data_IF_003262484155
#
_entry.id   IF_003262484155
#
_cell.length_a   1.000
_cell.length_b   1.000
_cell.length_c   1.000
_cell.angle_alpha   90.00
_cell.angle_beta   90.00
_cell.angle_gamma   90.00
#
_symmetry.space_group_name_H-M   'P 1'
#
loop_
_entity.id
_entity.type
_entity.pdbx_description
1 polymer ?
#
# COMPACT_ATOMS: atom_id res chain seq x y z
N UNK A 1 17.77 28.65 -15.49
CA UNK A 1 16.40 28.81 -14.89
C UNK A 1 16.34 27.55 -13.54
N UNK A 2 16.89 27.64 -12.85
CA UNK A 2 16.67 26.77 -11.71
C UNK A 2 15.82 26.69 -11.09
N UNK A 3 14.79 25.25 -11.17
CA UNK A 3 13.58 25.10 -11.22
C UNK A 3 13.15 25.31 -9.10
N UNK A 4 13.13 25.86 -8.58
CA UNK A 4 12.59 25.80 -7.02
C UNK A 4 11.95 24.31 -6.95
N UNK A 5 12.50 23.78 -6.57
CA UNK A 5 11.45 23.04 -5.71
C UNK A 5 10.96 22.91 -4.37
N UNK A 6 9.97 23.09 -4.61
CA UNK A 6 9.09 23.95 -3.54
C UNK A 6 9.25 23.59 -2.36
N UNK A 7 9.09 23.91 -1.25
CA UNK A 7 9.27 23.65 0.15
C UNK A 7 8.61 22.83 1.16
N UNK A 8 7.53 22.60 0.30
CA UNK A 8 6.47 21.75 0.47
C UNK A 8 6.92 20.19 0.05
N UNK A 9 7.59 20.34 -1.30
CA UNK A 9 8.12 18.98 -1.51
C UNK A 9 9.47 18.10 -0.41
N UNK A 10 10.48 19.20 0.35
CA UNK A 10 11.52 19.12 1.11
C UNK A 10 10.91 18.36 2.29
N UNK A 11 9.97 18.92 2.85
CA UNK A 11 9.12 18.49 4.05
C UNK A 11 7.73 17.57 3.82
N UNK A 12 7.80 17.09 2.57
CA UNK A 12 7.05 15.88 2.59
C UNK A 12 7.62 14.58 2.26
N UNK A 13 9.05 14.58 1.52
CA UNK A 13 10.00 13.85 1.90
C UNK A 13 10.98 13.40 2.95
N UNK A 14 11.28 14.36 3.84
CA UNK A 14 11.35 14.16 5.18
C UNK A 14 10.48 13.23 6.11
N UNK A 15 8.94 13.60 5.93
CA UNK A 15 7.43 13.09 6.19
C UNK A 15 7.21 11.27 6.05
N UNK A 16 7.67 11.48 4.99
CA UNK A 16 7.77 9.84 4.37
C UNK A 16 6.18 9.87 3.70
N UNK A 17 5.81 10.80 3.45
CA UNK A 17 4.12 10.90 2.65
C UNK A 17 4.58 10.49 1.55
N UNK A 18 3.84 9.35 1.16
CA UNK A 18 3.63 9.16 -0.14
C UNK A 18 2.28 10.10 -1.27
N UNK A 19 3.19 10.88 -2.41
CA UNK A 19 1.96 11.92 -2.96
C UNK A 19 1.65 11.18 -3.95
N UNK A 20 0.42 10.37 -4.23
CA UNK A 20 -0.19 9.63 -5.66
C UNK A 20 -0.36 11.27 -6.59
N UNK A 21 1.12 11.58 -7.59
CA UNK A 21 0.96 12.50 -8.61
C UNK A 21 0.95 11.80 -9.89
N UNK A 22 -0.09 12.66 -10.91
CA UNK A 22 0.20 12.01 -12.38
C UNK A 22 1.46 12.67 -12.74
N UNK A 23 1.98 11.66 -12.88
CA UNK A 23 3.00 11.97 -14.34
C UNK A 23 2.99 11.77 -15.62
N UNK A 24 3.11 12.46 -16.40
CA UNK A 24 3.09 11.94 -17.94
C UNK A 24 4.08 10.64 -18.25
N UNK A 25 3.98 9.90 -18.65
CA UNK A 25 4.95 8.96 -18.94
C UNK A 25 5.27 8.99 -20.13
N UNK A 26 6.40 10.06 -20.61
CA UNK A 26 7.00 10.29 -21.83
C UNK A 26 7.57 8.70 -22.62
N UNK A 27 6.40 8.48 -23.76
CA UNK A 27 6.97 7.76 -24.38
C UNK A 27 8.83 6.74 -24.89
N UNK A 28 8.61 5.64 -24.32
CA UNK A 28 9.48 4.51 -25.47
C UNK A 28 10.17 3.43 -24.60
N UNK A 29 9.31 2.21 -24.65
CA UNK A 29 9.45 1.40 -25.82
C UNK A 29 8.21 0.37 -25.59
N UNK A 30 7.90 -0.13 -27.21
CA UNK A 30 6.83 -0.64 -26.97
C UNK A 30 7.11 -2.23 -26.88
N UNK A 31 6.67 -3.17 -25.80
CA UNK A 31 6.00 -4.15 -26.11
C UNK A 31 7.08 -5.69 -25.96
N UNK A 32 6.98 -6.52 -24.72
CA UNK A 32 7.32 -7.39 -24.75
C UNK A 32 6.28 -8.49 -23.92
N UNK A 33 5.10 -8.71 -24.30
CA UNK A 33 3.86 -9.67 -23.18
C UNK A 33 3.34 -10.58 -24.21
N UNK A 34 4.68 -11.57 -24.26
CA UNK A 34 4.71 -12.96 -24.60
C UNK A 34 4.38 -13.96 -23.37
N UNK A 35 2.92 -14.31 -23.90
CA UNK A 35 2.37 -15.57 -23.60
C UNK A 35 2.71 -16.12 -22.00
N UNK A 36 1.69 -15.71 -21.23
CA UNK A 36 1.67 -16.23 -19.97
C UNK A 36 0.27 -17.34 -19.91
N UNK A 37 0.89 -18.81 -20.62
CA UNK A 37 0.03 -20.41 -20.67
C UNK A 37 -0.30 -20.72 -19.53
N UNK A 38 -1.34 -20.69 -18.90
CA UNK A 38 -2.61 -21.30 -18.14
C UNK A 38 -1.81 -22.31 -17.88
N UNK A 39 -1.32 -22.63 -16.49
CA UNK A 39 -0.81 -24.13 -16.09
C UNK A 39 -2.06 -24.60 -15.26
N UNK A 40 -2.89 -25.37 -15.77
CA UNK A 40 -3.73 -26.13 -14.16
C UNK A 40 -3.22 -26.44 -13.42
N UNK A 41 -3.50 -26.32 -12.21
CA UNK A 41 -3.46 -27.26 -11.13
C UNK A 41 -4.45 -27.74 -10.81
N UNK A 42 -4.67 -28.65 -10.79
CA UNK A 42 -5.32 -29.88 -10.47
C UNK A 42 -5.07 -30.62 -8.80
N UNK A 43 -5.86 -30.96 -8.08
CA UNK A 43 -6.31 -31.99 -7.07
C UNK A 43 -5.84 -31.32 -5.57
N UNK A 44 -6.67 -30.91 -4.83
CA UNK A 44 -7.09 -31.88 -3.94
C UNK A 44 -6.45 -31.75 -2.51
N UNK A 45 -6.79 -30.40 -1.38
CA UNK A 45 -7.01 -31.29 -0.46
C UNK A 45 -8.18 -30.25 0.35
N UNK A 46 -9.34 -30.71 0.66
CA UNK A 46 -10.41 -30.12 1.56
C UNK A 46 -9.50 -29.48 2.83
N UNK A 47 -8.66 -28.44 3.18
CA UNK A 47 -8.91 -27.65 4.25
C UNK A 47 -9.72 -26.78 4.17
N UNK A 48 -10.86 -25.90 4.74
CA UNK A 48 -11.54 -24.92 4.28
C UNK A 48 -10.86 -23.69 5.67
N UNK A 49 -10.16 -23.18 4.63
CA UNK A 49 -9.14 -21.86 4.62
C UNK A 49 -10.41 -21.03 4.01
N UNK A 50 -11.74 -20.88 5.16
CA UNK A 50 -12.65 -19.79 5.15
C UNK A 50 -11.43 -18.54 5.57
N UNK A 51 -11.36 -18.02 3.99
CA UNK A 51 -11.14 -16.71 4.21
C UNK A 51 -11.76 -15.60 4.32
N UNK A 52 -11.25 -15.51 5.62
CA UNK A 52 -12.34 -14.70 6.32
C UNK A 52 -12.65 -13.51 5.70
N UNK A 53 -14.19 -13.06 5.10
CA UNK A 53 -14.34 -12.18 4.26
C UNK A 53 -13.98 -11.20 5.19
N UNK A 54 -13.09 -10.31 4.50
CA UNK A 54 -12.58 -8.83 5.23
C UNK A 54 -14.28 -8.03 5.54
N UNK A 55 -14.07 -7.81 6.62
CA UNK A 55 -15.63 -6.65 7.08
C UNK A 55 -15.18 -5.70 5.96
N UNK A 56 -16.25 -5.98 4.85
CA UNK A 56 -16.53 -5.06 3.67
C UNK A 56 -17.30 -3.87 3.77
N UNK A 57 -17.33 -3.02 2.88
CA UNK A 57 -18.14 -1.70 3.40
C UNK A 57 -19.42 -2.21 3.63
N UNK A 58 -20.38 -1.57 4.40
CA UNK A 58 -21.73 -1.55 4.49
C UNK A 58 -22.55 -1.88 3.17
N UNK A 59 -22.24 -0.59 2.61
CA UNK A 59 -22.91 -1.22 1.04
C UNK A 59 -22.88 -2.41 0.09
N UNK A 60 -21.15 -3.09 0.52
CA UNK A 60 -20.76 -3.97 -0.26
C UNK A 60 -21.02 -5.49 0.72
N UNK A 61 -21.29 -5.63 2.04
CA UNK A 61 -21.91 -6.17 2.92
C UNK A 61 -22.81 -7.66 2.02
N UNK A 62 -22.63 -9.05 2.34
CA UNK A 62 -23.35 -9.81 2.35
C UNK A 62 -23.33 -10.17 0.54
N UNK A 63 -22.45 -9.81 -0.24
CA UNK A 63 -22.33 -9.87 -1.40
C UNK A 63 -21.55 -11.37 -2.00
N UNK A 64 -22.06 -11.88 -3.23
CA UNK A 64 -20.96 -12.70 -3.14
C UNK A 64 -19.76 -12.38 -3.73
N UNK A 65 -18.59 -13.36 -3.70
CA UNK A 65 -17.59 -12.97 -4.39
C UNK A 65 -17.42 -12.42 -5.92
N UNK A 66 -18.50 -12.96 -6.73
CA UNK A 66 -19.11 -12.97 -8.04
C UNK A 66 -19.74 -11.67 -8.53
N UNK A 67 -20.43 -11.09 -7.75
CA UNK A 67 -21.20 -10.13 -7.13
C UNK A 67 -20.40 -8.94 -7.29
N UNK A 68 -19.10 -8.78 -6.35
CA UNK A 68 -17.94 -8.26 -5.84
C UNK A 68 -17.22 -7.74 -7.30
N UNK A 69 -16.59 -9.16 -7.76
CA UNK A 69 -15.70 -8.93 -8.80
C UNK A 69 -16.65 -8.17 -10.15
N UNK A 70 -17.71 -8.07 -10.47
CA UNK A 70 -18.52 -7.61 -11.11
C UNK A 70 -18.69 -6.10 -10.91
N UNK A 71 -18.94 -5.96 -9.65
CA UNK A 71 -18.98 -4.37 -9.33
C UNK A 71 -17.56 -3.85 -9.57
N UNK A 72 -16.84 -4.52 -9.44
CA UNK A 72 -15.15 -3.91 -9.27
C UNK A 72 -14.26 -3.42 -10.82
N UNK A 73 -15.29 -4.52 -11.71
CA UNK A 73 -14.83 -4.12 -13.14
C UNK A 73 -15.95 -3.02 -13.93
N UNK A 74 -17.15 -2.90 -13.65
CA UNK A 74 -18.20 -2.09 -14.11
C UNK A 74 -18.31 -0.74 -13.45
N UNK A 75 -17.56 -0.17 -12.19
CA UNK A 75 -17.70 0.70 -11.84
C UNK A 75 -16.43 0.79 -10.51
N UNK A 76 -15.07 0.41 -11.41
CA UNK A 76 -13.93 0.61 -10.67
C UNK A 76 -13.53 2.11 -9.73
N UNK A 77 -14.23 3.17 -10.25
CA UNK A 77 -14.26 4.57 -9.43
C UNK A 77 -14.84 4.50 -8.25
N UNK A 78 -16.02 3.98 -8.11
CA UNK A 78 -17.16 3.88 -6.83
C UNK A 78 -16.36 2.40 -6.10
N UNK A 79 -16.35 1.58 -6.36
CA UNK A 79 -16.08 0.19 -5.37
C UNK A 79 -14.34 0.50 -4.82
N UNK A 80 -13.65 1.02 -5.56
CA UNK A 80 -11.81 1.74 -5.12
C UNK A 80 -12.02 2.46 -4.42
N UNK A 81 -13.10 3.27 -4.62
CA UNK A 81 -12.93 4.51 -4.10
C UNK A 81 -13.74 4.51 -2.43
N UNK A 82 -14.50 3.51 -2.30
CA UNK A 82 -15.44 3.75 -1.54
C UNK A 82 -13.99 2.92 -0.24
N UNK A 83 -13.70 1.29 -0.88
CA UNK A 83 -12.25 0.27 -0.38
C UNK A 83 -11.48 1.48 0.39
N UNK A 84 -11.17 2.37 -0.05
CA UNK A 84 -9.69 2.87 -0.19
C UNK A 84 -10.10 4.05 1.20
N UNK A 85 -11.37 4.59 0.62
CA UNK A 85 -11.58 5.53 2.35
C UNK A 85 -11.88 4.82 3.51
N UNK A 86 -12.45 3.92 3.67
CA UNK A 86 -12.50 2.87 4.62
C UNK A 86 -11.11 1.92 5.28
N UNK A 87 -10.62 1.80 4.73
CA UNK A 87 -9.31 1.38 4.85
C UNK A 87 -8.29 1.81 5.14
N UNK A 88 -8.13 2.90 4.58
CA UNK A 88 -6.64 3.83 4.74
C UNK A 88 -6.56 4.50 5.36
N UNK A 89 -5.74 5.14 6.32
CA UNK A 89 -5.86 6.57 6.51
C UNK A 89 -5.00 7.99 5.51
N UNK A 90 -5.67 8.50 5.30
CA UNK A 90 -5.38 9.45 4.48
C UNK A 90 -5.23 10.71 5.10
N UNK A 91 -3.72 11.38 5.02
CA UNK A 91 -3.31 12.53 5.40
C UNK A 91 -4.07 13.54 4.87
N UNK A 92 -4.43 13.57 3.32
CA UNK A 92 -5.05 14.40 2.59
C UNK A 92 -5.89 13.04 1.32
N UNK A 93 -7.48 13.38 1.84
CA UNK A 93 -8.13 12.82 0.96
C UNK A 93 -7.34 13.04 -0.60
N UNK A 94 -8.36 12.14 -1.33
CA UNK A 94 -8.13 12.06 -2.67
C UNK A 94 -9.10 12.81 -3.58
N UNK A 95 -8.83 13.31 -4.90
CA UNK A 95 -9.70 14.02 -5.52
C UNK A 95 -9.90 13.10 -6.67
N UNK A 96 -9.39 12.42 -7.16
CA UNK A 96 -9.51 10.99 -8.39
C UNK A 96 -9.54 9.68 -7.81
N UNK A 97 -9.83 8.89 -8.19
CA UNK A 97 -9.25 7.44 -7.78
C UNK A 97 -8.90 6.55 -8.91
N UNK A 98 -9.36 7.07 -10.15
CA UNK A 98 -8.44 6.83 -11.19
C UNK A 98 -8.56 7.27 -12.39
N UNK A 99 -7.34 7.02 -12.66
CA UNK A 99 -7.15 8.05 -14.36
C UNK A 99 -5.89 6.53 -15.03
N UNK A 100 -6.64 5.86 -15.78
CA UNK A 100 -6.01 4.75 -16.35
C UNK A 100 -6.14 4.92 -17.84
N UNK A 101 -5.34 4.82 -18.82
CA UNK A 101 -5.88 4.73 -20.34
C UNK A 101 -4.11 4.04 -20.38
N UNK A 102 -4.84 2.60 -20.85
CA UNK A 102 -3.90 1.35 -21.23
C UNK A 102 -3.48 2.06 -22.53
N UNK A 103 -3.67 2.73 -23.49
CA UNK A 103 -3.28 3.12 -24.78
C UNK A 103 -2.62 4.37 -25.18
N UNK A 104 -2.30 4.95 -23.52
CA UNK A 104 -0.74 5.54 -23.18
C UNK A 104 -0.10 5.29 -21.98
N UNK A 105 -0.16 4.23 -21.67
CA UNK A 105 0.79 3.33 -20.81
C UNK A 105 0.62 3.86 -19.09
N UNK A 106 -0.87 5.36 -19.09
CA UNK A 106 -0.77 6.32 -17.91
C UNK A 106 -1.68 5.00 -16.82
N UNK A 107 -1.10 4.73 -16.08
CA UNK A 107 -2.05 4.25 -14.83
C UNK A 107 -1.94 4.78 -13.43
N UNK A 108 -2.64 5.65 -13.08
CA UNK A 108 -2.88 6.76 -12.08
C UNK A 108 -3.90 6.38 -11.28
N UNK A 109 -3.65 6.09 -10.01
CA UNK A 109 -4.77 5.61 -8.51
C UNK A 109 -4.36 6.90 -7.65
N UNK A 110 -5.84 6.79 -7.28
CA UNK A 110 -5.93 8.04 -5.86
C UNK A 110 -5.03 9.48 -6.20
N UNK A 111 -5.21 9.71 -7.46
CA UNK A 111 -4.45 11.14 -7.74
C UNK A 111 -5.30 12.24 -6.67
N UNK A 112 -4.41 12.99 -6.06
CA UNK A 112 -4.26 14.34 -5.25
C UNK A 112 -4.11 13.70 -3.56
N UNK A 113 -4.25 12.05 -3.08
CA UNK A 113 -4.46 11.82 -2.33
C UNK A 113 -3.02 11.70 -1.26
N UNK A 114 -3.29 12.20 -0.30
CA UNK A 114 -1.57 11.36 0.40
C UNK A 114 -1.87 10.95 1.44
N UNK A 115 -0.52 9.79 1.63
CA UNK A 115 -1.13 8.75 2.72
C UNK A 115 0.48 8.43 3.54
N UNK A 116 1.17 8.00 4.47
CA UNK A 116 1.96 7.49 4.80
C UNK A 116 1.76 6.29 5.72
N UNK A 117 2.60 5.31 4.74
CA UNK A 117 2.59 4.11 4.77
C UNK A 117 3.22 3.70 6.13
N UNK A 118 4.04 3.56 6.94
CA UNK A 118 3.70 3.70 8.38
C UNK A 118 2.80 4.00 9.16
N UNK A 119 2.44 5.08 8.65
CA UNK A 119 0.96 4.94 9.87
C UNK A 119 0.11 4.12 9.95
N UNK A 120 -0.19 3.95 8.24
CA UNK A 120 -1.24 2.71 7.96
C UNK A 120 -0.56 1.26 8.64
N UNK A 121 0.23 0.47 8.49
CA UNK A 121 0.97 -0.25 8.82
C UNK A 121 1.24 -0.57 10.61
N UNK A 122 1.51 0.64 11.04
CA UNK A 122 1.75 0.66 12.63
C UNK A 122 0.88 1.25 13.13
N UNK A 123 1.49 2.58 12.83
CA UNK A 123 0.12 3.87 13.64
C UNK A 123 -1.14 3.18 14.16
N UNK A 124 -2.02 3.00 13.18
CA UNK A 124 -3.23 2.35 13.07
C UNK A 124 -3.53 1.42 14.46
N UNK A 125 -2.26 0.24 14.33
CA UNK A 125 -2.60 -1.37 14.66
C UNK A 125 -2.38 -0.65 16.05
N UNK A 126 -0.91 -0.01 16.47
CA UNK A 126 -0.49 0.16 17.49
C UNK A 126 -2.03 1.30 18.53
N UNK A 127 -2.46 2.19 17.75
CA UNK A 127 -3.40 2.90 18.32
C UNK A 127 -4.67 1.58 18.97
N UNK A 128 -5.19 0.50 18.09
CA UNK A 128 -6.07 -0.19 18.37
C UNK A 128 -5.84 -1.56 19.36
N UNK A 129 -4.77 -1.99 19.41
CA UNK A 129 -4.23 -2.75 20.17
C UNK A 129 -2.38 -3.21 20.10
N UNK A 130 -1.90 -2.51 20.93
CA UNK A 130 -0.82 -2.54 21.28
C UNK A 130 0.42 -3.54 20.97
N UNK A 131 -0.25 -4.66 22.25
CA UNK A 131 0.24 -6.00 22.55
C UNK A 131 0.31 -7.09 21.70
N UNK A 132 -0.91 -6.78 20.59
CA UNK A 132 -0.93 -7.70 19.50
C UNK A 132 0.62 -8.09 18.56
N UNK A 133 1.05 -9.21 18.48
CA UNK A 133 2.31 -9.87 17.65
C UNK A 133 1.54 -9.07 16.32
N UNK A 134 2.94 -8.38 15.48
CA UNK A 134 2.44 -8.05 14.35
C UNK A 134 3.56 -8.35 13.32
N UNK A 135 5.09 -9.52 13.63
CA UNK A 135 5.89 -10.08 13.40
C UNK A 135 6.71 -11.34 14.28
N UNK A 136 6.32 -12.31 13.34
CA UNK A 136 6.90 -13.52 13.78
C UNK A 136 8.29 -13.68 13.01
N UNK A 137 9.05 -13.96 13.90
CA UNK A 137 10.35 -14.23 13.24
C UNK A 137 11.14 -15.82 13.44
N UNK A 138 10.74 -16.27 12.61
CA UNK A 138 11.27 -17.76 12.40
C UNK A 138 12.91 -17.67 12.27
N UNK A 139 13.93 -17.94 13.13
CA UNK A 139 15.31 -17.59 12.74
C UNK A 139 16.04 -18.96 12.04
N UNK A 140 17.32 -19.09 11.65
CA UNK A 140 17.64 -20.04 10.88
C UNK A 140 17.75 -21.13 11.77
N UNK A 141 18.20 -20.91 12.97
CA UNK A 141 17.74 -22.52 14.21
C UNK A 141 16.34 -22.97 14.07
N UNK A 142 16.30 -24.35 13.77
CA UNK A 142 14.48 -24.64 13.83
C UNK A 142 14.35 -24.59 15.48
N UNK A 143 13.17 -24.18 16.05
CA UNK A 143 12.44 -24.17 17.04
C UNK A 143 12.61 -22.68 17.49
N UNK A 144 13.58 -21.40 17.18
CA UNK A 144 13.63 -20.28 17.65
C UNK A 144 12.93 -19.29 16.98
N UNK A 145 11.64 -18.64 17.39
CA UNK A 145 10.24 -18.30 17.01
C UNK A 145 10.70 -16.56 18.01
N UNK A 146 10.95 -15.51 17.21
CA UNK A 146 10.63 -14.73 17.93
C UNK A 146 9.68 -13.97 17.18
N UNK A 147 8.66 -13.39 18.83
CA UNK A 147 7.08 -12.68 18.43
C UNK A 147 7.85 -11.37 18.81
N UNK A 148 7.43 -10.65 17.95
CA UNK A 148 7.23 -9.06 18.19
C UNK A 148 5.89 -8.29 17.99
N UNK A 149 5.93 -7.42 18.68
CA UNK A 149 4.97 -6.72 18.54
C UNK A 149 4.29 -5.38 18.23
N UNK A 150 3.13 -4.87 17.59
CA UNK A 150 3.26 -4.08 17.35
C UNK A 150 3.79 -2.55 18.13
N UNK A 151 3.64 -2.73 19.25
CA UNK A 151 4.81 -2.04 20.31
C UNK A 151 6.16 -1.55 20.07
N UNK A 152 6.83 -2.45 20.10
CA UNK A 152 8.37 -3.03 19.70
C UNK A 152 8.33 -2.85 18.61
N UNK A 153 8.11 -2.94 17.45
CA UNK A 153 7.94 -2.30 16.37
C UNK A 153 7.96 -0.73 16.27
N UNK A 154 6.98 -0.16 16.68
CA UNK A 154 6.58 1.32 16.76
C UNK A 154 7.84 2.06 17.21
N UNK A 155 8.34 1.53 18.91
CA UNK A 155 9.81 2.15 19.72
C UNK A 155 10.59 2.09 18.66
N UNK A 156 11.09 1.01 17.79
CA UNK A 156 12.49 0.66 16.90
C UNK A 156 12.81 1.72 15.87
N UNK A 157 11.08 2.05 15.51
CA UNK A 157 11.03 2.89 13.75
C UNK A 157 11.07 4.11 14.53
N UNK A 158 10.89 4.60 15.50
CA UNK A 158 10.66 6.02 16.21
C UNK A 158 12.36 6.19 16.33
N UNK A 159 12.70 5.75 16.58
CA UNK A 159 14.18 5.61 17.68
C UNK A 159 15.56 5.78 16.00
N UNK A 160 15.16 4.08 15.15
CA UNK A 160 15.77 3.95 14.25
C UNK A 160 15.87 5.20 12.85
N UNK A 161 14.44 5.98 12.86
CA UNK A 161 14.29 6.84 11.95
C UNK A 161 14.96 8.33 11.74
N UNK A 162 15.73 8.78 13.52
CA UNK A 162 16.45 9.76 13.23
C UNK A 162 18.11 9.35 12.49
N UNK A 163 18.50 8.18 12.98
CA UNK A 163 19.97 7.57 12.59
C UNK A 163 20.22 7.62 11.23
N UNK A 164 18.93 6.79 10.53
CA UNK A 164 18.95 6.95 9.00
C UNK A 164 18.80 8.43 8.36
N UNK A 165 18.29 9.11 8.82
CA UNK A 165 17.87 10.72 8.22
C UNK A 165 19.41 11.44 8.49
N UNK A 166 19.87 11.17 9.58
CA UNK A 166 21.18 11.82 9.57
C UNK A 166 22.27 10.82 8.34
N UNK A 167 22.48 9.97 8.41
CA UNK A 167 23.51 9.29 6.93
C UNK A 167 23.04 9.65 6.03
N UNK A 168 22.00 9.67 5.35
CA UNK A 168 21.44 10.22 4.02
C UNK A 168 22.17 11.33 3.95
N UNK A 169 22.00 12.77 4.73
CA UNK A 169 22.70 13.97 4.79
C UNK A 169 23.91 13.77 4.66
N UNK A 170 24.56 12.64 5.77
CA UNK A 170 26.03 13.05 4.64
C UNK A 170 26.84 12.21 3.75
N UNK A 171 26.05 11.68 3.41
CA UNK A 171 26.06 10.83 1.87
C UNK A 171 25.60 11.85 0.77
N UNK A 172 24.51 12.85 0.87
CA UNK A 172 24.40 14.01 -0.31
C UNK A 172 25.10 14.91 -0.30
N UNK A 173 26.15 15.04 1.09
CA UNK A 173 27.06 16.20 1.12
C UNK A 173 28.75 16.09 0.66
N UNK A 174 28.91 14.81 -0.10
CA UNK A 174 29.88 14.94 -0.59
C UNK A 174 29.70 14.43 -2.44
#
# INVERSE_FOLDING_TARGET
MAGRVSLSLLNSLVRGNVIFRSKKCLRKSVVLISRFNARSVSSSSSSSISAAQPDLSSHLAGKTYADLYDLSVRDPKTFWGSIAKERLAWTKPFDQVTDCDLSSGKINWFLGGQLNVSVNCLDVHVAKDPDRVALIWEKDEPGTEERITYSSIHVHVTFLLPRVNRKLKDIDAH
#
